data_IF_382867815378
#
_entry.id   IF_382867815378
#
_cell.length_a   1.000
_cell.length_b   1.000
_cell.length_c   1.000
_cell.angle_alpha   90.00
_cell.angle_beta   90.00
_cell.angle_gamma   90.00
#
_symmetry.space_group_name_H-M   'P 1'
#
loop_
_entity.id
_entity.type
_entity.pdbx_description
1 polymer ?
#
# COMPACT_ATOMS: atom_id res chain seq x y z
N UNK A 1 -65.30 78.87 -0.63
CA UNK A 1 -65.70 77.43 -0.61
C UNK A 1 -64.08 76.94 -0.33
N UNK A 2 -63.09 77.07 1.26
CA UNK A 2 -63.50 75.82 1.86
C UNK A 2 -62.20 74.87 1.16
N UNK A 3 -60.72 74.41 1.61
CA UNK A 3 -60.31 74.43 2.41
C UNK A 3 -58.55 74.34 2.92
N UNK A 4 -57.98 74.78 3.40
CA UNK A 4 -57.33 74.24 4.66
C UNK A 4 -56.24 73.38 4.65
N UNK A 5 -55.14 72.83 4.83
CA UNK A 5 -53.78 72.42 5.41
C UNK A 5 -53.93 71.26 5.53
N UNK A 6 -53.00 70.12 5.26
CA UNK A 6 -51.57 69.99 6.89
C UNK A 6 -50.86 69.17 6.00
N UNK A 7 -49.59 69.43 6.85
CA UNK A 7 -48.23 68.80 7.08
C UNK A 7 -48.16 67.14 7.43
N UNK A 8 -47.35 66.29 7.02
CA UNK A 8 -46.12 65.94 8.16
C UNK A 8 -44.89 65.59 7.59
N UNK A 9 -44.12 65.51 8.70
CA UNK A 9 -42.61 65.90 8.47
C UNK A 9 -42.13 64.23 8.36
N UNK A 10 -40.86 64.04 7.47
CA UNK A 10 -40.14 63.88 7.55
C UNK A 10 -39.39 61.81 8.55
N UNK A 11 -37.99 61.78 7.73
CA UNK A 11 -37.07 60.44 8.77
C UNK A 11 -37.53 59.08 8.24
N UNK A 12 -36.95 58.31 7.73
CA UNK A 12 -35.74 57.57 8.22
C UNK A 12 -34.93 56.88 6.53
N UNK A 13 -33.56 57.34 6.38
CA UNK A 13 -32.50 56.86 5.62
C UNK A 13 -32.60 55.42 6.78
N UNK A 14 -32.27 54.24 6.28
CA UNK A 14 -31.52 53.09 6.99
C UNK A 14 -30.30 52.84 6.05
N UNK A 15 -29.14 53.28 5.90
CA UNK A 15 -28.07 52.00 5.13
C UNK A 15 -27.93 50.74 5.37
N UNK A 16 -27.15 49.76 5.33
CA UNK A 16 -27.08 48.38 5.59
C UNK A 16 -28.43 47.09 4.80
N UNK A 17 -27.65 47.06 3.60
CA UNK A 17 -27.38 45.57 2.45
C UNK A 17 -26.08 45.64 2.03
N UNK A 18 -25.05 45.22 3.16
CA UNK A 18 -23.81 44.68 2.55
C UNK A 18 -23.36 43.74 3.53
N UNK A 19 -23.90 42.41 3.89
CA UNK A 19 -23.70 41.15 4.52
C UNK A 19 -23.53 40.39 4.46
N UNK A 20 -23.38 39.51 3.00
CA UNK A 20 -23.54 38.48 2.47
C UNK A 20 -22.62 38.02 1.42
N UNK A 21 -21.34 38.30 2.17
CA UNK A 21 -20.00 37.48 1.21
C UNK A 21 -19.29 36.83 2.19
N UNK A 22 -19.83 36.59 2.98
CA UNK A 22 -18.48 35.93 4.28
C UNK A 22 -18.87 34.05 4.13
N UNK A 23 -19.61 33.59 3.36
CA UNK A 23 -19.89 32.01 3.28
C UNK A 23 -19.50 31.33 2.29
N UNK A 24 -18.21 32.01 1.50
CA UNK A 24 -17.71 31.40 0.38
C UNK A 24 -16.32 30.85 1.06
N UNK A 25 -15.27 30.90 1.67
CA UNK A 25 -14.83 30.15 2.31
C UNK A 25 -14.33 28.99 3.02
N UNK A 26 -15.45 27.99 2.86
CA UNK A 26 -15.70 26.76 3.52
C UNK A 26 -15.05 25.49 2.30
N UNK A 27 -15.18 25.87 0.89
CA UNK A 27 -15.05 24.98 0.16
C UNK A 27 -13.33 24.37 -0.36
N UNK A 28 -12.72 25.03 0.29
CA UNK A 28 -11.25 24.35 -0.32
C UNK A 28 -10.65 22.97 0.75
N UNK A 29 -11.15 22.47 1.67
CA UNK A 29 -10.85 21.35 2.94
C UNK A 29 -10.68 20.26 1.93
N UNK A 30 -11.50 20.06 0.96
CA UNK A 30 -11.81 19.17 -0.16
C UNK A 30 -10.37 18.47 -0.57
N UNK A 31 -9.69 18.93 -0.50
CA UNK A 31 -7.82 18.32 -0.73
C UNK A 31 -6.79 18.00 -0.18
N UNK A 32 -7.81 17.70 1.28
CA UNK A 32 -6.91 16.96 2.23
C UNK A 32 -6.95 15.33 1.79
N UNK A 33 -5.92 14.90 1.62
CA UNK A 33 -5.97 13.05 1.61
C UNK A 33 -6.66 13.08 2.75
N UNK A 34 -7.81 11.63 1.88
CA UNK A 34 -8.49 10.99 3.36
C UNK A 34 -7.83 9.80 3.52
N UNK A 35 -7.32 10.14 4.69
CA UNK A 35 -6.85 9.45 6.07
C UNK A 35 -8.15 8.28 5.75
N UNK A 36 -6.91 7.53 5.10
CA UNK A 36 -8.49 6.00 5.09
C UNK A 36 -8.02 5.38 6.60
N UNK A 37 -9.07 4.47 7.01
CA UNK A 37 -8.37 3.53 8.26
C UNK A 37 -7.60 2.38 7.62
N UNK A 38 -6.50 1.96 8.39
CA UNK A 38 -6.01 0.96 7.91
C UNK A 38 -6.42 -0.43 7.39
N UNK A 39 -6.32 -1.14 6.42
CA UNK A 39 -6.24 -1.95 5.36
C UNK A 39 -5.59 -3.24 5.36
N UNK A 40 -6.38 -4.25 5.17
CA UNK A 40 -5.31 -5.53 4.92
C UNK A 40 -5.55 -5.87 3.84
N UNK A 41 -4.60 -5.73 2.96
CA UNK A 41 -4.20 -5.97 1.05
C UNK A 41 -4.35 -7.96 0.96
N UNK A 42 -5.48 -8.50 0.73
CA UNK A 42 -5.70 -10.02 0.46
C UNK A 42 -5.83 -10.17 -0.90
N UNK A 43 -5.83 -11.28 -1.26
CA UNK A 43 -6.35 -11.99 -2.33
C UNK A 43 -7.81 -12.62 -2.86
N UNK A 44 -8.47 -12.65 -1.84
CA UNK A 44 -9.52 -13.46 -1.93
C UNK A 44 -10.77 -13.17 -2.85
N UNK A 45 -10.82 -11.70 -3.46
CA UNK A 45 -11.47 -11.49 -4.38
C UNK A 45 -10.90 -11.47 -5.98
N UNK A 46 -9.22 -12.06 -6.31
CA UNK A 46 -8.63 -11.97 -7.04
C UNK A 46 -8.88 -13.34 -7.90
N UNK A 47 -8.56 -13.33 -9.08
CA UNK A 47 -9.06 -14.06 -10.05
C UNK A 47 -7.54 -14.86 -9.74
N UNK A 48 -7.86 -16.52 -9.79
CA UNK A 48 -6.70 -17.44 -9.94
C UNK A 48 -5.89 -17.28 -11.14
N UNK A 49 -4.27 -17.59 -10.55
CA UNK A 49 -3.32 -17.28 -12.02
C UNK A 49 -2.53 -15.77 -12.17
N UNK A 50 -2.58 -15.50 -13.17
CA UNK A 50 -1.75 -14.02 -12.99
C UNK A 50 -2.38 -12.58 -13.24
N UNK A 51 -1.77 -12.00 -12.14
CA UNK A 51 -2.65 -10.39 -11.96
C UNK A 51 -1.69 -9.43 -13.34
N UNK A 52 -0.85 -10.49 -13.84
CA UNK A 52 -0.12 -9.22 -15.31
C UNK A 52 1.46 -8.70 -14.47
N UNK A 53 1.99 -8.93 -15.64
CA UNK A 53 3.68 -8.21 -15.01
C UNK A 53 3.76 -6.99 -16.43
N UNK A 54 4.27 -5.40 -15.56
CA UNK A 54 4.44 -4.06 -16.44
C UNK A 54 5.41 -4.53 -16.77
N UNK A 55 6.08 -2.83 -17.81
CA UNK A 55 7.01 -2.77 -18.02
C UNK A 55 7.48 -1.57 -16.89
N UNK A 56 8.38 -1.43 -15.71
CA UNK A 56 8.60 -0.65 -14.83
C UNK A 56 9.46 0.62 -15.74
N UNK A 57 9.39 0.70 -16.99
CA UNK A 57 10.06 2.15 -17.56
C UNK A 57 8.32 2.49 -18.07
N UNK A 58 7.50 1.62 -18.56
CA UNK A 58 6.06 1.99 -19.22
C UNK A 58 5.17 2.85 -18.51
N UNK A 59 5.28 2.44 -17.16
CA UNK A 59 4.12 2.48 -16.07
C UNK A 59 3.05 1.29 -16.24
N UNK A 60 2.01 0.77 -15.44
CA UNK A 60 1.46 -0.50 -15.40
C UNK A 60 -0.04 0.50 -16.21
N UNK A 61 -0.11 -0.99 -16.85
CA UNK A 61 -1.75 -0.26 -17.50
C UNK A 61 -2.59 -1.28 -16.54
N UNK A 62 -4.04 -0.95 -16.57
CA UNK A 62 -4.83 -1.00 -15.73
C UNK A 62 -5.14 -3.04 -15.76
N UNK A 63 -4.50 -3.69 -16.41
CA UNK A 63 -4.51 -5.06 -17.07
C UNK A 63 -3.75 -6.09 -16.20
N UNK A 64 -2.31 -5.11 -16.04
CA UNK A 64 -1.51 -5.91 -15.06
C UNK A 64 -1.55 -5.15 -13.87
N UNK A 65 -2.54 -4.74 -13.08
CA UNK A 65 -2.22 -4.56 -11.11
C UNK A 65 -3.76 -4.86 -11.12
N UNK A 66 -3.68 -5.87 -9.77
CA UNK A 66 -4.99 -6.05 -9.38
C UNK A 66 -5.20 -5.14 -8.48
N UNK A 67 -6.80 -5.14 -8.04
CA UNK A 67 -7.14 -3.66 -7.05
C UNK A 67 -7.86 -4.16 -5.68
N UNK A 68 -7.15 -3.97 -4.48
CA UNK A 68 -7.24 -4.74 -3.50
C UNK A 68 -7.48 -3.21 -2.01
N UNK A 69 -8.60 -3.51 -1.52
CA UNK A 69 -8.72 -2.10 -0.47
C UNK A 69 -8.12 -1.03 -0.58
N UNK A 70 -7.76 -0.43 -1.90
CA UNK A 70 -7.67 0.68 -2.66
C UNK A 70 -6.17 0.89 -2.40
N UNK A 71 -5.36 -0.69 -3.24
CA UNK A 71 -4.13 -0.59 -3.26
C UNK A 71 -4.27 -1.30 -4.84
N UNK A 72 -3.47 -0.60 -5.75
CA UNK A 72 -3.02 -1.84 -6.47
C UNK A 72 -1.78 -2.65 -6.06
N UNK A 73 -2.12 -3.66 -6.75
CA UNK A 73 -0.90 -5.00 -6.56
C UNK A 73 -0.58 -5.37 -7.76
N UNK A 74 0.79 -4.74 -8.13
CA UNK A 74 1.58 -5.15 -9.38
C UNK A 74 3.21 -5.97 -9.17
N UNK A 75 3.18 -6.47 -9.95
CA UNK A 75 4.40 -6.83 -10.41
C UNK A 75 5.34 -6.98 -12.02
N UNK A 76 6.85 -7.13 -11.67
CA UNK A 76 7.27 -7.23 -12.69
C UNK A 76 8.55 -8.03 -12.73
N UNK A 77 9.31 -8.57 -13.30
CA UNK A 77 10.65 -9.60 -13.53
C UNK A 77 11.60 -8.61 -13.52
N UNK A 78 12.88 -9.13 -12.27
CA UNK A 78 14.19 -8.39 -12.68
C UNK A 78 15.11 -9.32 -12.85
N UNK A 79 14.55 -10.09 -13.57
CA UNK A 79 15.79 -11.31 -14.43
C UNK A 79 15.48 -10.92 -15.69
N UNK A 80 17.03 -11.19 -16.00
CA UNK A 80 18.11 -10.62 -17.40
C UNK A 80 16.81 -11.54 -18.85
N UNK A 81 16.15 -12.34 -18.17
CA UNK A 81 15.27 -13.16 -19.26
C UNK A 81 13.75 -13.24 -19.12
N UNK A 82 13.19 -12.16 -18.51
CA UNK A 82 12.35 -11.78 -18.36
C UNK A 82 11.10 -12.15 -19.80
N UNK A 83 10.47 -13.43 -19.11
CA UNK A 83 9.31 -13.90 -20.51
C UNK A 83 8.01 -13.47 -20.19
N UNK A 84 7.05 -13.12 -21.13
CA UNK A 84 5.66 -13.33 -21.43
C UNK A 84 5.20 -15.00 -20.73
N UNK A 85 4.60 -15.40 -19.39
CA UNK A 85 4.38 -16.44 -18.56
C UNK A 85 5.57 -16.63 -17.25
N UNK A 86 6.38 -15.52 -16.94
CA UNK A 86 7.27 -15.73 -16.11
C UNK A 86 6.24 -16.04 -14.77
N UNK A 87 4.76 -15.99 -14.64
CA UNK A 87 4.15 -16.24 -13.44
C UNK A 87 4.48 -15.10 -12.41
N UNK A 88 5.06 -14.29 -12.63
CA UNK A 88 5.42 -13.53 -11.49
C UNK A 88 4.11 -12.51 -11.21
N UNK A 89 3.83 -12.22 -9.78
CA UNK A 89 2.02 -12.64 -9.16
C UNK A 89 1.44 -13.14 -9.97
N UNK A 90 1.38 -14.43 -9.58
CA UNK A 90 0.45 -15.67 -9.85
C UNK A 90 -0.81 -15.75 -8.77
N UNK A 91 -1.76 -15.39 -8.48
CA UNK A 91 -2.75 -15.82 -7.23
C UNK A 91 -2.94 -17.23 -7.53
N UNK A 92 -2.61 -17.69 -6.33
CA UNK A 92 -2.78 -19.11 -5.85
C UNK A 92 -3.68 -19.92 -4.59
N UNK A 93 -4.68 -20.77 -5.18
CA UNK A 93 -5.41 -21.23 -3.74
C UNK A 93 -5.30 -22.66 -3.12
N UNK A 94 -4.82 -21.59 -2.12
CA UNK A 94 -4.15 -22.26 -0.97
C UNK A 94 -5.06 -23.67 -0.50
N UNK A 95 -6.22 -23.42 -0.74
CA UNK A 95 -7.30 -24.49 -0.43
C UNK A 95 -6.92 -25.77 -1.56
N UNK A 96 -6.26 -25.81 -2.62
CA UNK A 96 -6.19 -26.68 -3.85
C UNK A 96 -4.48 -26.67 -4.36
N UNK A 97 -3.83 -26.90 -3.41
CA UNK A 97 -2.08 -26.71 -3.57
C UNK A 97 -2.24 -27.72 -5.06
N UNK A 98 -2.25 -28.59 -4.97
CA UNK A 98 -2.13 -29.62 -6.19
C UNK A 98 -2.44 -28.99 -7.38
N UNK A 99 -3.70 -28.80 -7.15
CA UNK A 99 -3.96 -28.19 -8.86
C UNK A 99 -3.50 -26.60 -8.80
N UNK A 100 -3.14 -25.78 -7.52
CA UNK A 100 -2.24 -24.36 -8.26
C UNK A 100 -0.93 -24.24 -8.26
N UNK A 101 -0.27 -25.00 -8.02
CA UNK A 101 1.05 -24.90 -7.63
C UNK A 101 2.29 -25.21 -8.66
N UNK A 102 2.24 -25.42 -10.12
CA UNK A 102 2.44 -25.66 -11.09
C UNK A 102 4.09 -26.65 -11.22
N UNK A 103 4.06 -27.57 -9.87
CA UNK A 103 5.06 -28.05 -9.73
C UNK A 103 6.67 -27.44 -9.36
N UNK A 104 5.69 -26.69 -7.98
CA UNK A 104 6.75 -25.97 -7.51
C UNK A 104 6.14 -26.37 -5.55
N UNK A 105 7.44 -26.47 -4.64
CA UNK A 105 6.88 -26.56 -3.54
C UNK A 105 6.21 -25.62 -2.30
N UNK A 106 5.15 -25.37 -3.28
CA UNK A 106 4.33 -24.26 -2.50
C UNK A 106 3.90 -24.33 -0.73
N UNK A 107 3.63 -23.82 -0.17
CA UNK A 107 3.00 -23.65 1.36
C UNK A 107 1.91 -24.44 1.37
N UNK A 108 1.69 -25.13 2.43
CA UNK A 108 0.87 -26.49 2.45
C UNK A 108 -0.95 -25.84 2.67
N UNK A 109 -1.68 -26.39 2.31
CA UNK A 109 -3.17 -25.75 2.62
C UNK A 109 -3.49 -25.87 4.42
N UNK A 110 -2.66 -26.91 5.07
CA UNK A 110 -2.98 -26.85 6.23
C UNK A 110 -2.17 -25.42 6.88
N UNK A 111 -0.83 -24.73 6.13
CA UNK A 111 -0.40 -23.58 7.07
C UNK A 111 -1.17 -22.19 6.07
N UNK A 112 -2.03 -22.52 5.48
CA UNK A 112 -3.14 -20.94 4.59
C UNK A 112 -3.62 -21.70 3.58
N UNK A 113 -4.64 -22.00 3.60
CA UNK A 113 -5.86 -22.19 2.33
C UNK A 113 -6.45 -20.95 2.07
N UNK A 114 -6.11 -19.89 2.68
CA UNK A 114 -7.10 -18.71 1.63
C UNK A 114 -6.30 -18.70 0.48
N UNK A 115 -6.43 -17.42 -0.10
CA UNK A 115 -5.76 -17.27 -1.98
C UNK A 115 -4.71 -16.01 -1.35
N UNK A 116 -3.30 -16.28 -1.61
CA UNK A 116 -2.46 -15.74 -1.74
C UNK A 116 -1.57 -15.52 -2.99
N UNK A 117 -0.53 -14.17 -2.82
CA UNK A 117 -0.38 -14.25 -3.66
C UNK A 117 1.38 -14.56 -4.18
N UNK A 118 1.27 -15.67 -5.34
CA UNK A 118 3.06 -15.91 -5.61
C UNK A 118 3.78 -15.30 -6.57
N UNK A 119 5.17 -14.89 -5.96
CA UNK A 119 5.96 -13.97 -6.96
C UNK A 119 6.89 -15.02 -7.08
N UNK A 120 6.99 -15.33 -8.50
CA UNK A 120 7.86 -16.87 -9.36
C UNK A 120 8.66 -16.11 -9.80
N UNK A 121 9.75 -16.87 -10.29
CA UNK A 121 11.27 -16.44 -11.23
C UNK A 121 11.64 -15.30 -10.93
N UNK A 122 12.39 -14.41 -9.74
CA UNK A 122 12.59 -13.66 -9.01
C UNK A 122 11.97 -12.96 -9.19
N UNK A 123 10.48 -12.89 -9.41
CA UNK A 123 9.75 -11.48 -8.83
C UNK A 123 9.62 -10.59 -8.41
N UNK A 124 9.34 -9.32 -8.41
CA UNK A 124 8.88 -8.19 -7.92
C UNK A 124 7.51 -7.77 -7.53
N UNK A 125 6.77 -7.74 -6.24
CA UNK A 125 5.68 -7.23 -6.40
C UNK A 125 6.12 -5.97 -5.83
N UNK A 126 5.08 -5.10 -6.77
CA UNK A 126 4.77 -3.36 -6.40
C UNK A 126 3.13 -3.16 -6.16
N UNK A 127 3.40 -2.31 -5.08
CA UNK A 127 1.98 -1.86 -3.90
C UNK A 127 2.01 -0.20 -3.86
N UNK A 128 0.95 0.07 -4.41
CA UNK A 128 1.07 1.64 -4.45
C UNK A 128 -0.60 1.71 -4.09
N UNK A 129 -0.87 2.76 -3.36
CA UNK A 129 -2.34 3.24 -2.66
C UNK A 129 -3.29 3.94 -4.34
N UNK A 130 -4.34 3.61 -4.27
CA UNK A 130 -4.78 4.19 -5.86
C UNK A 130 -5.55 5.22 -5.60
N UNK A 131 -5.33 6.56 -4.84
CA UNK A 131 -5.16 7.83 -4.77
C UNK A 131 -3.65 8.64 -4.35
N UNK A 132 -2.90 7.96 -4.30
CA UNK A 132 -1.18 8.03 -4.07
C UNK A 132 -1.50 8.72 -2.98
N UNK A 133 -1.88 8.27 -1.96
CA UNK A 133 -1.75 8.79 -0.47
C UNK A 133 -0.62 7.61 0.18
N UNK A 134 -0.02 8.61 1.20
CA UNK A 134 1.07 7.64 2.17
C UNK A 134 0.46 6.41 2.82
N UNK A 135 0.95 5.19 3.04
CA UNK A 135 0.94 4.27 3.91
C UNK A 135 2.14 3.52 4.29
N UNK A 136 1.59 3.35 5.47
CA UNK A 136 2.50 2.40 6.57
C UNK A 136 2.72 0.76 6.08
N UNK A 137 3.07 0.05 6.02
CA UNK A 137 3.04 -1.13 6.09
C UNK A 137 3.72 -1.81 7.73
N UNK A 138 2.24 -2.22 8.52
CA UNK A 138 1.92 -2.93 9.97
C UNK A 138 2.87 -4.30 9.74
N UNK A 139 2.26 -5.09 9.35
CA UNK A 139 2.33 -7.34 8.70
C UNK A 139 2.03 -7.38 7.71
N UNK A 140 2.46 -8.39 7.53
CA UNK A 140 1.92 -9.78 6.82
C UNK A 140 2.29 -10.96 6.62
N UNK A 141 1.42 -11.94 6.00
CA UNK A 141 1.99 -13.24 5.95
C UNK A 141 3.17 -13.88 4.49
N UNK A 142 3.72 -14.60 4.82
CA UNK A 142 4.83 -14.83 3.95
C UNK A 142 5.63 -16.26 4.36
N UNK A 143 5.98 -16.76 3.22
CA UNK A 143 6.17 -18.12 2.92
C UNK A 143 7.11 -18.16 1.66
N UNK A 144 8.29 -19.29 1.35
CA UNK A 144 9.26 -19.43 0.86
C UNK A 144 7.92 -20.48 -0.06
N UNK A 145 8.43 -19.98 -1.86
CA UNK A 145 8.11 -21.08 -2.79
C UNK A 145 9.27 -22.07 -2.78
N UNK A 146 9.14 -23.77 -2.82
CA UNK A 146 10.75 -23.73 -3.32
C UNK A 146 10.10 -24.38 -5.02
N UNK A 147 11.31 -23.82 -5.52
CA UNK A 147 11.65 -24.75 -7.26
C UNK A 147 12.09 -26.43 -6.63
N UNK A 148 11.27 -26.72 -7.60
CA UNK A 148 11.27 -28.49 -7.37
C UNK A 148 12.61 -28.90 -8.22
N UNK A 149 12.86 -28.47 -9.25
CA UNK A 149 14.26 -28.77 -9.59
C UNK A 149 15.06 -29.21 -8.74
N UNK A 150 15.45 -28.43 -7.90
CA UNK A 150 17.02 -28.65 -6.64
C UNK A 150 16.27 -29.66 -5.75
N UNK A 151 15.40 -30.05 -5.16
CA UNK A 151 14.91 -31.56 -4.48
C UNK A 151 15.11 -30.77 -3.45
N UNK A 152 16.34 -30.05 -2.66
CA UNK A 152 16.59 -30.24 -1.53
C UNK A 152 16.71 -28.30 -1.32
N UNK A 153 16.02 -28.13 0.39
CA UNK A 153 15.88 -27.37 0.33
C UNK A 153 16.84 -27.10 1.96
N UNK A 154 17.81 -25.31 1.98
CA UNK A 154 18.32 -26.03 3.22
C UNK A 154 17.25 -25.65 4.73
N UNK A 155 17.51 -26.45 5.51
CA UNK A 155 16.92 -26.50 6.94
C UNK A 155 16.48 -25.36 7.49
N UNK A 156 15.69 -24.83 7.99
CA UNK A 156 15.70 -23.41 8.85
C UNK A 156 15.00 -22.45 7.96
N UNK A 157 16.33 -21.79 6.91
CA UNK A 157 16.06 -21.10 6.06
C UNK A 157 16.17 -21.36 4.59
N UNK A 158 15.72 -21.12 4.01
CA UNK A 158 15.23 -21.30 2.36
C UNK A 158 15.47 -20.15 1.61
N UNK A 159 15.02 -18.93 2.48
CA UNK A 159 14.80 -17.61 1.76
C UNK A 159 15.03 -17.01 2.67
N UNK A 160 15.20 -15.10 2.09
CA UNK A 160 15.24 -14.68 2.76
C UNK A 160 13.88 -13.36 2.19
N UNK A 161 13.10 -12.68 2.58
CA UNK A 161 12.46 -11.57 1.93
C UNK A 161 12.41 -10.56 2.22
N UNK A 162 12.84 -9.42 1.31
CA UNK A 162 13.18 -8.24 1.39
C UNK A 162 12.08 -7.50 0.84
N UNK A 163 11.55 -6.80 1.95
CA UNK A 163 10.67 -5.33 1.36
C UNK A 163 11.12 -3.76 1.79
N UNK A 164 10.72 -3.34 0.48
CA UNK A 164 11.69 -1.81 0.26
C UNK A 164 10.59 -0.81 0.20
N UNK A 165 10.44 -0.18 0.67
CA UNK A 165 9.63 1.01 0.90
C UNK A 165 10.21 2.15 0.04
N UNK A 166 9.40 3.43 -0.38
CA UNK A 166 9.72 4.29 -0.93
C UNK A 166 9.20 5.18 -0.38
N UNK A 167 9.80 6.40 0.09
CA UNK A 167 8.84 7.94 0.67
C UNK A 167 8.59 8.76 -0.62
N UNK A 168 8.04 9.62 -0.19
CA UNK A 168 7.49 10.87 -0.85
C UNK A 168 8.43 11.79 -1.62
N UNK A 169 9.75 11.51 -0.85
CA UNK A 169 10.87 12.46 -1.12
C UNK A 169 11.71 11.55 -1.74
N UNK A 170 11.38 10.35 -2.41
CA UNK A 170 12.74 9.45 -3.22
C UNK A 170 13.03 8.30 -2.18
N UNK A 171 13.66 8.80 -0.82
CA UNK A 171 14.32 7.57 -0.25
C UNK A 171 13.66 6.74 -0.21
N UNK A 172 14.48 5.42 0.19
CA UNK A 172 14.48 4.63 0.49
C UNK A 172 14.27 4.01 2.17
N UNK A 173 13.74 3.21 2.42
CA UNK A 173 14.04 2.07 3.42
C UNK A 173 13.98 0.68 3.36
N UNK A 174 14.17 -0.28 4.14
CA UNK A 174 14.35 -1.59 3.33
C UNK A 174 14.52 -2.67 5.15
N UNK A 175 13.75 -3.96 5.15
CA UNK A 175 13.63 -5.05 5.89
C UNK A 175 13.70 -6.12 5.81
N UNK A 176 14.51 -7.18 6.44
CA UNK A 176 14.68 -8.33 5.55
C UNK A 176 13.54 -9.45 6.86
N UNK A 177 13.40 -10.33 6.36
CA UNK A 177 12.57 -11.53 7.11
C UNK A 177 13.21 -12.30 6.72
N UNK A 178 13.40 -13.47 7.36
CA UNK A 178 13.62 -15.17 7.25
C UNK A 178 12.04 -16.08 6.62
N UNK A 179 12.30 -16.27 5.32
CA UNK A 179 11.56 -17.30 4.86
C UNK A 179 12.15 -18.78 5.22
N UNK A 180 11.35 -19.45 6.12
CA UNK A 180 11.64 -20.48 6.39
C UNK A 180 11.81 -22.18 5.35
N UNK A 181 12.82 -22.78 5.79
CA UNK A 181 13.06 -24.00 4.30
C UNK A 181 11.72 -25.26 4.84
N UNK A 182 11.51 -25.54 4.32
CA UNK A 182 10.53 -26.74 4.41
C UNK A 182 10.23 -27.47 5.74
N UNK A 183 9.53 -27.35 6.67
CA UNK A 183 8.97 -28.37 7.51
C UNK A 183 8.63 -30.09 7.37
N UNK A 184 8.36 -30.88 8.98
CA UNK A 184 7.76 -31.80 7.89
C UNK A 184 6.93 -32.06 7.47
N UNK A 185 5.77 -31.16 7.35
CA UNK A 185 4.41 -31.00 6.51
C UNK A 185 5.23 -30.09 5.53
N UNK A 186 5.85 -29.72 5.18
CA UNK A 186 6.43 -29.05 3.97
C UNK A 186 6.67 -27.11 4.52
N UNK A 187 6.18 -26.39 3.02
CA UNK A 187 6.12 -25.06 3.79
C UNK A 187 4.88 -24.26 4.64
N UNK A 188 5.28 -23.35 5.17
CA UNK A 188 4.34 -22.71 6.13
C UNK A 188 4.58 -21.26 5.87
N UNK A 189 3.51 -20.77 5.85
CA UNK A 189 3.29 -19.18 5.91
C UNK A 189 3.96 -18.99 7.44
N UNK A 190 4.60 -17.90 7.60
CA UNK A 190 4.61 -17.23 8.88
C UNK A 190 3.90 -15.80 8.86
N UNK A 191 3.44 -14.93 10.46
CA UNK A 191 3.22 -13.84 10.32
C UNK A 191 4.61 -13.23 10.72
N UNK A 192 5.00 -12.09 9.79
CA UNK A 192 5.53 -10.87 9.80
C UNK A 192 4.90 -9.88 10.59
N UNK A 193 5.91 -8.77 11.22
CA UNK A 193 5.51 -7.56 12.04
C UNK A 193 6.72 -6.66 11.53
N UNK A 194 6.88 -5.73 10.61
CA UNK A 194 8.07 -5.06 10.85
C UNK A 194 7.94 -3.83 11.58
N UNK A 195 9.39 -3.79 12.04
CA UNK A 195 9.97 -3.17 12.99
C UNK A 195 10.52 -1.57 12.70
N UNK A 196 10.96 -0.98 14.29
CA UNK A 196 12.02 -0.15 13.91
C UNK A 196 11.20 1.62 13.08
N UNK A 197 12.51 1.91 12.07
CA UNK A 197 12.19 2.62 11.54
C UNK A 197 11.00 2.17 10.43
N UNK A 198 11.31 1.22 9.74
CA UNK A 198 10.54 1.05 8.34
C UNK A 198 9.00 0.98 8.84
N UNK A 199 8.52 0.27 10.31
CA UNK A 199 6.81 0.34 10.53
C UNK A 199 6.86 2.16 11.10
N UNK A 200 7.19 2.56 11.15
CA UNK A 200 7.00 4.23 11.82
C UNK A 200 7.15 4.98 10.08
N UNK A 201 7.41 5.06 8.79
CA UNK A 201 8.04 5.68 8.47
C UNK A 201 6.54 5.46 7.02
N UNK A 202 6.52 6.63 6.81
CA UNK A 202 5.06 6.69 5.37
C UNK A 202 5.94 6.78 4.45
N UNK A 203 5.18 5.49 3.50
CA UNK A 203 5.70 5.17 2.04
C UNK A 203 4.29 5.68 1.26
N UNK A 204 5.41 6.09 0.11
CA UNK A 204 4.11 5.79 -0.90
C UNK A 204 4.05 5.13 -2.06
N UNK A 205 5.27 3.69 -2.12
CA UNK A 205 5.01 2.70 -2.66
C UNK A 205 6.37 1.65 -1.82
N UNK A 206 5.69 0.11 -1.91
CA UNK A 206 5.81 -0.25 -1.39
C UNK A 206 6.55 -1.46 -2.80
N UNK A 207 7.75 -2.11 -2.14
CA UNK A 207 8.51 -3.27 -3.02
C UNK A 207 8.65 -4.62 -2.45
N UNK A 208 8.74 -6.01 -2.54
CA UNK A 208 8.53 -6.87 -2.13
C UNK A 208 9.74 -8.12 -3.08
N UNK A 209 10.38 -8.53 -2.45
CA UNK A 209 11.39 -9.81 -3.58
C UNK A 209 12.11 -10.43 -2.45
N UNK A 210 12.07 -12.04 -2.98
CA UNK A 210 12.90 -12.72 -2.22
C UNK A 210 14.28 -13.26 -2.95
N UNK A 211 15.03 -13.33 -1.46
CA UNK A 211 16.63 -14.23 -2.25
C UNK A 211 16.12 -15.55 -1.98
N UNK A 212 16.91 -16.56 -2.44
CA UNK A 212 17.27 -17.88 -2.32
C UNK A 212 18.55 -18.10 -1.66
N UNK A 213 18.55 -19.09 -0.82
CA UNK A 213 19.82 -19.61 -0.15
C UNK A 213 20.19 -20.69 -0.52
N UNK A 214 21.09 -21.22 -0.70
CA UNK A 214 21.81 -22.73 -0.86
C UNK A 214 21.73 -23.44 0.52
N UNK A 215 22.58 -22.36 1.93
CA UNK A 215 22.51 -22.95 2.84
C UNK A 215 21.80 -22.13 3.73
N UNK A 216 21.59 -23.10 5.28
CA UNK A 216 21.05 -21.37 6.25
C UNK A 216 21.56 -20.50 6.49
N UNK A 217 22.66 -20.33 5.76
CA UNK A 217 23.58 -18.79 6.31
C UNK A 217 23.47 -18.03 5.53
N UNK A 218 23.12 -16.52 6.26
CA UNK A 218 22.53 -15.63 5.57
C UNK A 218 23.56 -15.47 4.26
N UNK A 219 24.88 -15.64 4.19
CA UNK A 219 25.95 -15.11 2.97
C UNK A 219 25.56 -16.01 1.70
N UNK A 220 25.02 -17.08 2.06
CA UNK A 220 24.59 -17.91 1.08
C UNK A 220 23.31 -17.44 -0.14
N UNK A 221 22.58 -16.31 0.88
CA UNK A 221 21.26 -15.89 0.02
C UNK A 221 21.14 -14.92 -1.27
N UNK A 222 21.03 -15.14 -2.19
CA UNK A 222 21.28 -14.34 -3.63
C UNK A 222 20.07 -14.15 -3.88
N UNK A 223 19.84 -12.92 -4.73
CA UNK A 223 18.94 -12.48 -5.31
C UNK A 223 18.88 -12.09 -6.86
N UNK A 224 18.03 -12.34 -7.59
CA UNK A 224 18.02 -11.95 -8.99
C UNK A 224 19.10 -12.22 -10.12
N UNK A 225 18.62 -13.45 -10.60
CA UNK A 225 19.73 -14.46 -11.65
C UNK A 225 19.88 -15.94 -10.74
N UNK A 226 19.30 -16.13 -10.32
CA UNK A 226 18.72 -17.92 -9.86
C UNK A 226 17.58 -18.24 -9.86
N UNK A 227 16.82 -17.86 -10.61
CA UNK A 227 14.79 -18.04 -10.52
C UNK A 227 14.42 -18.93 -9.56
N UNK A 228 14.91 -18.23 -8.34
CA UNK A 228 14.81 -19.55 -7.07
C UNK A 228 14.08 -18.35 -6.08
N UNK A 229 14.18 -17.30 -6.14
CA UNK A 229 14.12 -16.24 -5.23
C UNK A 229 12.40 -15.85 -5.22
N UNK A 230 11.43 -16.80 -4.90
CA UNK A 230 10.68 -16.99 -5.01
C UNK A 230 9.53 -17.11 -3.61
N UNK A 231 8.30 -16.66 -3.47
CA UNK A 231 7.98 -16.39 -2.08
C UNK A 231 5.99 -16.53 -2.45
N UNK A 232 5.68 -16.81 -0.96
CA UNK A 232 4.21 -16.18 -1.29
C UNK A 232 4.18 -15.36 0.19
N UNK A 233 2.61 -14.12 -0.69
CA UNK A 233 2.37 -13.29 0.19
C UNK A 233 1.03 -12.89 0.56
N UNK A 234 0.33 -12.96 1.83
CA UNK A 234 -0.74 -12.42 2.01
C UNK A 234 -0.96 -11.52 3.59
N UNK A 235 -2.41 -11.13 2.96
CA UNK A 235 -2.73 -10.30 4.26
C UNK A 235 -2.02 -9.18 4.83
N UNK A 236 -1.59 -8.15 4.37
CA UNK A 236 -0.38 -7.05 4.17
C UNK A 236 -1.14 -6.19 4.82
N UNK A 237 -1.33 -6.09 6.30
CA UNK A 237 -1.67 -5.43 7.02
C UNK A 237 -1.04 -3.91 6.66
N UNK A 238 -1.85 -3.07 6.39
CA UNK A 238 -1.78 -1.11 6.15
C UNK A 238 -2.08 -0.42 7.01
N UNK A 239 -1.66 0.81 7.30
CA UNK A 239 -2.27 1.98 8.08
C UNK A 239 -2.22 2.61 7.63
N UNK A 240 -2.75 3.91 6.95
CA UNK A 240 -2.89 5.05 6.55
C UNK A 240 -1.60 6.21 7.36
N UNK A 241 -1.04 6.82 6.65
CA UNK A 241 -0.29 7.71 7.25
C UNK A 241 -1.30 9.50 7.89
N UNK A 242 -1.05 8.93 8.99
CA UNK A 242 -2.25 10.36 9.74
C UNK A 242 -0.87 11.24 9.79
N UNK A 243 -1.91 12.26 9.54
CA UNK A 243 -0.95 13.62 9.63
C UNK A 243 -0.63 14.18 10.23
N UNK A 244 0.78 14.20 10.80
CA UNK A 244 1.01 14.65 12.19
C UNK A 244 0.45 15.11 13.06
N UNK A 245 0.08 15.31 14.60
CA UNK A 245 -1.19 16.19 15.12
C UNK A 245 -0.16 17.47 14.98
N UNK A 246 0.79 17.59 14.88
CA UNK A 246 1.27 19.13 14.50
C UNK A 246 0.90 19.96 13.16
N UNK A 247 0.37 19.02 12.09
CA UNK A 247 0.10 19.58 10.87
C UNK A 247 -1.80 20.03 10.90
N UNK A 248 -1.87 19.09 11.98
CA UNK A 248 -3.51 19.67 12.23
C UNK A 248 -3.74 21.03 13.15
N UNK A 249 -2.67 21.03 14.19
CA UNK A 249 -2.65 22.29 15.19
C UNK A 249 -2.38 23.29 14.28
N UNK A 250 -1.46 23.40 13.35
CA UNK A 250 -0.52 24.41 12.61
C UNK A 250 -1.34 24.60 11.74
N UNK A 251 -2.32 23.97 11.11
CA UNK A 251 -3.71 24.23 10.11
C UNK A 251 -4.69 24.94 10.93
N UNK A 252 -5.29 24.50 12.18
CA UNK A 252 -5.88 24.59 12.94
C UNK A 252 -5.97 26.46 13.69
N UNK A 253 -4.32 26.30 13.91
CA UNK A 253 -3.96 27.95 14.87
C UNK A 253 -3.82 28.68 13.42
N UNK A 254 -3.57 28.55 12.25
CA UNK A 254 -3.26 29.49 10.91
C UNK A 254 -4.96 29.91 11.19
N UNK A 255 -5.66 29.09 10.66
CA UNK A 255 -7.04 29.25 10.90
C UNK A 255 -7.91 30.10 12.15
N UNK A 256 -7.68 30.07 12.57
CA UNK A 256 -8.13 30.56 14.35
C UNK A 256 -7.20 32.44 14.37
N UNK A 257 -6.09 32.04 13.47
CA UNK A 257 -5.23 33.86 13.42
C UNK A 257 -5.94 34.67 12.46
N UNK A 258 -5.63 33.85 11.28
CA UNK A 258 -7.12 34.51 10.20
C UNK A 258 -8.57 35.08 10.80
N UNK A 259 -9.13 34.38 11.25
CA UNK A 259 -10.31 34.45 12.14
C UNK A 259 -10.25 35.66 13.27
N UNK A 260 -9.16 36.08 14.01
CA UNK A 260 -8.99 36.83 14.56
C UNK A 260 -8.50 38.17 14.05
N UNK A 261 -7.92 38.08 12.71
CA UNK A 261 -7.61 39.62 12.35
C UNK A 261 -8.90 39.78 11.41
N UNK A 262 -9.32 38.60 10.86
CA UNK A 262 -10.65 39.34 10.16
C UNK A 262 -11.84 39.83 11.28
N UNK A 263 -11.96 39.20 12.04
CA UNK A 263 -13.02 40.33 12.99
C UNK A 263 -12.29 41.82 13.58
N UNK A 264 -10.92 41.90 13.50
CA UNK A 264 -10.53 42.73 14.23
C UNK A 264 -10.18 44.40 12.94
N UNK A 265 -10.54 43.54 11.89
CA UNK A 265 -10.87 44.46 10.32
C UNK A 265 -12.47 45.14 10.31
N UNK A 266 -12.83 44.64 11.36
CA UNK A 266 -15.04 44.30 11.47
C UNK A 266 -14.97 44.93 12.18
N UNK A 267 -14.14 45.56 13.20
CA UNK A 267 -14.91 46.71 14.69
C UNK A 267 -13.91 48.15 14.18
#
# INVERSE_FOLDING_TARGET
MTHCVERYRALSLTPFKHLAYAALGVLALAGAPSAYAGAVIDFESAPLGPIGSYDPVGGPTLSDVFVSNGFYVGAFTNAPKGEAGDLVASVVDGSDVAGACWNLACPTSASNSSKYLASLNDGVIDIFHTSGSSFRIQSFDASFIGNYDTGTFPAGRAGVLRIQGFTALGNSLSQDFVLAGPGADGFAFAHQVTTGAFANTDFVEFIAFAFACDTPAASSCTVFNSNRGQFALDNIATTAAVPEPSTWLMLGAGLLAVGAITRRRQA
#
